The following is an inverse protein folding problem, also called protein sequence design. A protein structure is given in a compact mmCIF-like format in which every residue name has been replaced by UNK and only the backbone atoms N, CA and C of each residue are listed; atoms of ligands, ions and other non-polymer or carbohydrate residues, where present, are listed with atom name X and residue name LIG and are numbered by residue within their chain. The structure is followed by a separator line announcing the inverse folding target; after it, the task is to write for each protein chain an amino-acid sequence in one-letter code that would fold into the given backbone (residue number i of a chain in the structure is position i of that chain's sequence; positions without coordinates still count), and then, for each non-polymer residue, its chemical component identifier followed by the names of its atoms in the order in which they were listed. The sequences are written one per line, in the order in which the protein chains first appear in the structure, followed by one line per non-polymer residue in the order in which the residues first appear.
data_IF_977388276187
#
_entry.id   IF_977388276187
#
_cell.length_a   1.000
_cell.length_b   1.000
_cell.length_c   1.000
_cell.angle_alpha   90.00
_cell.angle_beta   90.00
_cell.angle_gamma   90.00
#
_symmetry.space_group_name_H-M   'P 1'
#
loop_
_entity.id
_entity.type
_entity.pdbx_description
1 polymer ?
#
# COMPACT_ATOMS: atom_id res chain seq x y z
N UNK A 1 8.27 6.91 16.30
CA UNK A 1 8.95 6.73 14.76
C UNK A 1 10.05 5.18 15.44
N UNK A 2 9.67 4.18 15.32
CA UNK A 2 10.12 3.10 16.06
C UNK A 2 11.03 1.61 15.63
N UNK A 3 11.84 2.51 14.05
CA UNK A 3 12.24 1.73 13.60
C UNK A 3 11.92 1.19 12.22
N UNK A 4 10.25 1.80 11.83
CA UNK A 4 9.93 2.06 10.61
C UNK A 4 9.77 1.11 9.37
N UNK A 5 8.85 0.54 8.37
CA UNK A 5 8.47 0.39 7.20
C UNK A 5 9.50 0.70 6.35
N UNK A 6 9.50 0.18 5.74
CA UNK A 6 10.54 0.41 4.34
C UNK A 6 9.04 1.20 3.17
N UNK A 7 8.09 0.17 3.56
CA UNK A 7 7.11 0.30 1.85
C UNK A 7 6.06 -0.38 2.91
N UNK A 8 4.91 0.15 2.51
CA UNK A 8 3.59 0.09 2.84
C UNK A 8 2.99 -0.82 1.20
N UNK A 9 2.19 -2.16 1.30
CA UNK A 9 2.09 -2.41 -0.12
C UNK A 9 0.65 -2.83 0.89
N UNK A 10 -0.25 -2.56 0.11
CA UNK A 10 -2.08 -2.47 -0.24
C UNK A 10 -2.68 -3.47 -1.10
N UNK A 11 -3.87 -4.32 -0.84
CA UNK A 11 -4.32 -4.97 -1.95
C UNK A 11 -3.37 -5.93 -2.63
N UNK A 12 -4.00 -7.22 -1.90
CA UNK A 12 -3.46 -8.56 -2.15
C UNK A 12 -4.71 -9.33 -1.82
N UNK A 13 -5.65 -9.95 -2.54
CA UNK A 13 -5.07 -9.98 -4.38
C UNK A 13 -5.56 -8.71 -4.78
N UNK A 14 -6.28 -7.93 -4.48
CA UNK A 14 -6.20 -6.72 -5.10
C UNK A 14 -7.24 -6.00 -4.35
N UNK A 15 -7.28 -4.05 -4.19
CA UNK A 15 -8.01 -3.30 -3.84
C UNK A 15 -9.15 -3.28 -4.52
N UNK A 16 -10.84 -3.57 -3.87
CA UNK A 16 -12.10 -3.20 -4.79
C UNK A 16 -11.80 -1.44 -4.75
N UNK A 17 -12.88 -1.27 -5.65
CA UNK A 17 -13.26 0.24 -5.99
C UNK A 17 -13.63 0.55 -4.68
N UNK A 18 -14.33 0.22 -3.97
CA UNK A 18 -14.85 0.72 -2.59
C UNK A 18 -13.92 1.15 -1.71
N UNK A 19 -12.82 -0.12 -1.56
CA UNK A 19 -12.12 0.10 -0.55
C UNK A 19 -10.87 0.89 -1.02
N UNK A 20 -10.73 1.50 -2.27
CA UNK A 20 -9.59 2.37 -2.53
C UNK A 20 -10.59 3.51 -2.26
N UNK A 21 -12.29 3.84 -2.68
CA UNK A 21 -12.97 5.28 -2.27
C UNK A 21 -12.41 5.52 -0.51
N UNK A 22 -13.08 4.34 0.19
CA UNK A 22 -12.57 4.27 1.49
C UNK A 22 -11.26 4.68 2.03
N UNK A 23 -10.37 4.50 1.57
CA UNK A 23 -8.61 4.89 1.50
C UNK A 23 -8.31 6.60 1.45
N UNK A 24 -8.87 6.18 0.07
CA UNK A 24 -8.61 7.80 0.03
C UNK A 24 -9.20 9.05 0.62
N UNK A 25 -10.48 8.49 1.55
CA UNK A 25 -11.42 9.15 2.50
C UNK A 25 -10.01 9.25 3.53
N UNK A 26 -9.81 8.29 3.96
CA UNK A 26 -8.41 8.36 4.91
C UNK A 26 -7.23 9.10 5.00
N UNK A 27 -6.99 8.75 3.79
CA UNK A 27 -5.75 9.82 3.33
C UNK A 27 -5.79 11.17 2.77
N UNK A 28 -7.15 12.07 2.69
CA UNK A 28 -7.33 13.13 2.64
C UNK A 28 -7.22 14.02 4.10
N UNK A 29 -6.25 15.23 3.25
CA UNK A 29 -5.51 15.72 4.48
C UNK A 29 -4.44 15.68 5.46
N UNK A 30 -3.73 14.28 4.21
CA UNK A 30 -3.00 13.70 5.20
C UNK A 30 -1.70 13.51 4.31
N UNK A 31 -0.47 13.76 4.55
CA UNK A 31 0.93 12.90 3.87
C UNK A 31 1.53 11.67 4.27
N UNK A 32 1.82 10.87 3.43
CA UNK A 32 2.82 9.66 3.85
C UNK A 32 4.27 10.13 4.35
N UNK A 33 4.51 9.17 5.31
CA UNK A 33 6.12 9.47 5.93
C UNK A 33 6.68 7.96 5.43
N UNK A 34 6.10 7.38 4.52
CA UNK A 34 6.74 6.87 3.97
C UNK A 34 5.94 6.09 3.01
N UNK A 35 7.05 5.60 1.56
CA UNK A 35 6.52 4.71 -0.18
C UNK A 35 4.88 3.95 0.09
N UNK A 36 3.84 4.01 -0.06
CA UNK A 36 2.32 3.28 -0.68
C UNK A 36 1.98 2.75 -1.47
N UNK A 37 2.09 1.55 -1.59
CA UNK A 37 1.99 1.02 -2.94
C UNK A 37 0.72 0.46 -3.08
N UNK A 38 -0.37 0.81 -3.49
CA UNK A 38 -1.47 0.04 -4.06
C UNK A 38 -1.82 -0.57 -5.28
N UNK A 39 -2.38 -1.91 -4.70
CA UNK A 39 -2.69 -2.37 -5.50
C UNK A 39 -4.38 -2.82 -6.22
N UNK A 40 -4.41 -2.91 -7.52
CA UNK A 40 -6.00 -2.76 -7.86
C UNK A 40 -5.91 -3.14 -9.47
N UNK A 41 -7.52 -3.58 -9.54
CA UNK A 41 -7.82 -3.95 -10.94
C UNK A 41 -7.64 -2.70 -12.20
N UNK A 42 -6.95 -3.66 -13.33
CA UNK A 42 -7.04 -2.42 -14.52
C UNK A 42 -8.57 -2.14 -14.75
N UNK A 43 -9.77 -2.67 -14.53
CA UNK A 43 -11.08 -2.48 -14.82
C UNK A 43 -11.85 -1.34 -13.81
N UNK A 44 -10.70 -0.94 -12.91
CA UNK A 44 -10.98 0.43 -12.32
C UNK A 44 -10.19 1.41 -12.59
N UNK A 45 -9.62 1.44 -13.55
CA UNK A 45 -8.79 2.71 -13.79
C UNK A 45 -9.34 4.27 -14.02
N UNK A 46 -10.62 3.25 -15.04
CA UNK A 46 -11.34 4.84 -15.73
C UNK A 46 -11.81 5.45 -14.29
N UNK A 47 -12.26 5.15 -13.37
CA UNK A 47 -13.16 5.59 -12.18
C UNK A 47 -12.20 6.12 -11.24
N UNK A 48 -10.80 4.95 -10.79
CA UNK A 48 -9.74 5.35 -10.09
C UNK A 48 -8.86 6.67 -10.75
N UNK A 49 -9.17 7.01 -11.74
CA UNK A 49 -8.55 8.65 -12.32
C UNK A 49 -8.73 9.76 -11.91
N UNK A 50 -10.12 9.69 -11.37
CA UNK A 50 -11.32 11.20 -10.76
C UNK A 50 -10.33 10.96 -8.96
N UNK A 51 -10.00 10.42 -8.81
CA UNK A 51 -9.26 9.98 -7.11
C UNK A 51 -8.04 9.81 -7.02
N UNK A 52 -7.00 9.76 -8.50
CA UNK A 52 -5.68 9.28 -8.42
C UNK A 52 -5.07 10.86 -7.55
N UNK A 53 -5.32 12.06 -8.24
CA UNK A 53 -4.18 12.87 -7.33
C UNK A 53 -4.89 12.91 -6.18
N UNK A 54 -5.91 12.71 -5.27
CA UNK A 54 -5.97 12.64 -3.89
C UNK A 54 -4.89 11.66 -3.61
N UNK A 55 -4.53 10.22 -4.21
CA UNK A 55 -3.62 9.21 -3.42
C UNK A 55 -2.43 9.52 -3.73
N UNK A 56 -2.32 10.33 -5.23
CA UNK A 56 -0.73 11.08 -5.30
C UNK A 56 -0.63 12.39 -4.57
N UNK A 57 -1.27 13.08 -4.42
CA UNK A 57 -1.09 13.85 -3.14
C UNK A 57 -0.84 13.13 -1.40
N UNK A 58 -1.36 12.49 -1.17
CA UNK A 58 -0.72 11.67 0.04
C UNK A 58 0.65 11.30 -0.25
N UNK A 59 1.49 10.86 -1.59
CA UNK A 59 2.86 10.16 -1.54
C UNK A 59 2.38 8.73 -1.48
N UNK A 60 0.98 8.45 -2.23
CA UNK A 60 0.97 7.14 -2.73
C UNK A 60 0.70 6.64 -4.20
N UNK A 61 1.40 5.82 -5.11
CA UNK A 61 1.52 5.05 -6.36
C UNK A 61 0.61 3.84 -6.45
N UNK A 62 -0.17 4.00 -7.52
CA UNK A 62 -1.32 2.84 -8.04
C UNK A 62 -0.46 1.72 -9.00
N UNK A 63 -0.79 0.64 -8.74
CA UNK A 63 -0.19 -0.27 -9.34
C UNK A 63 -1.58 -1.33 -10.18
N UNK A 64 -1.38 -1.57 -11.37
CA UNK A 64 -2.19 -2.47 -12.20
C UNK A 64 -1.52 -3.42 -12.53
N UNK A 65 -2.32 -4.51 -12.51
CA UNK A 65 -2.55 -6.12 -13.60
C UNK A 65 -0.89 -6.72 -12.62
N UNK A 66 -0.50 -6.25 -11.29
CA UNK A 66 0.65 -6.81 -11.09
C UNK A 66 0.32 -7.26 -9.36
N UNK A 67 1.16 -7.80 -8.60
CA UNK A 67 1.19 -7.52 -7.30
C UNK A 67 2.27 -7.72 -6.92
N UNK A 68 2.48 -7.10 -5.86
CA UNK A 68 4.32 -6.50 -4.98
C UNK A 68 4.59 -7.84 -4.90
N UNK A 69 4.09 -9.45 -4.16
CA UNK A 69 5.14 -10.92 -4.39
C UNK A 69 5.43 -10.94 -5.44
N UNK A 70 5.24 -10.17 -6.91
CA UNK A 70 6.24 -10.86 -8.35
C UNK A 70 6.90 -9.62 -8.16
N UNK A 71 7.39 -8.30 -7.52
CA UNK A 71 8.24 -7.78 -7.25
C UNK A 71 9.36 -7.40 -6.66
N UNK A 72 10.83 -7.62 -7.03
CA UNK A 72 12.12 -8.10 -6.38
C UNK A 72 12.40 -6.68 -5.69
N UNK A 73 11.29 -6.70 -4.24
CA UNK A 73 11.32 -5.49 -3.34
C UNK A 73 12.78 -5.04 -2.63
N UNK A 74 13.16 -6.71 -2.08
CA UNK A 74 14.80 -6.92 -1.95
C UNK A 74 15.95 -6.21 -2.61
N UNK A 75 15.89 -6.50 -4.03
CA UNK A 75 16.52 -5.62 -5.15
C UNK A 75 16.63 -4.48 -5.10
N UNK A 76 15.43 -3.52 -4.57
CA UNK A 76 14.66 -2.58 -4.45
C UNK A 76 15.04 -1.97 -2.84
N UNK A 77 15.87 -3.02 -2.11
CA UNK A 77 16.43 -2.21 -0.61
C UNK A 77 15.68 -2.44 0.25
N UNK A 78 14.41 -2.77 -0.17
CA UNK A 78 13.30 -2.76 0.91
C UNK A 78 13.70 -4.27 1.84
N UNK A 79 13.50 -4.13 3.44
CA UNK A 79 13.70 -5.21 3.81
C UNK A 79 12.40 -5.48 5.13
N UNK A 80 11.55 -4.41 5.16
CA UNK A 80 10.38 -3.99 5.83
C UNK A 80 9.62 -3.92 5.27
N UNK A 81 7.93 -4.47 5.06
CA UNK A 81 7.13 -4.42 4.39
C UNK A 81 5.38 -4.09 5.46
N UNK A 82 5.07 -3.55 5.27
CA UNK A 82 3.63 -3.56 6.12
C UNK A 82 2.37 -3.81 5.25
N UNK A 83 1.57 -4.47 5.51
CA UNK A 83 0.34 -4.91 4.64
C UNK A 83 -0.82 -4.91 5.45
N UNK A 84 -2.08 -4.88 4.70
CA UNK A 84 -3.36 -4.94 4.84
C UNK A 84 -3.74 -6.74 4.47
N UNK A 85 -3.05 -7.34 4.34
CA UNK A 85 -3.15 -8.54 3.45
C UNK A 85 -2.18 -9.93 4.03
N UNK A 86 -3.42 -10.73 4.53
CA UNK A 86 -2.53 -12.04 5.29
C UNK A 86 -1.65 -12.76 4.14
N UNK A 87 -1.94 -12.85 2.82
CA UNK A 87 -1.79 -13.30 1.58
C UNK A 87 -0.23 -12.40 1.05
N UNK A 88 -0.45 -11.42 0.78
CA UNK A 88 0.80 -9.99 0.99
C UNK A 88 2.10 -11.01 2.04
N UNK A 89 1.79 -10.54 3.55
CA UNK A 89 2.45 -11.40 4.64
C UNK A 89 2.80 -12.66 4.65
N UNK A 90 2.14 -13.46 3.98
CA UNK A 90 2.79 -15.08 4.18
C UNK A 90 3.88 -14.94 2.85
N UNK A 91 3.08 -14.38 1.53
CA UNK A 91 3.80 -14.92 0.81
C UNK A 91 5.80 -13.69 0.50
N UNK A 92 5.40 -12.82 0.73
CA UNK A 92 6.58 -11.84 1.15
C UNK A 92 7.43 -12.53 1.98
N UNK A 93 7.11 -12.82 2.95
CA UNK A 93 7.76 -13.72 4.69
C UNK A 93 8.24 -14.86 3.85
N UNK A 94 7.79 -15.45 3.32
CA UNK A 94 8.44 -16.86 2.82
C UNK A 94 8.79 -16.76 1.22
N UNK A 95 8.67 -16.38 0.46
CA UNK A 95 9.50 -16.62 -0.72
C UNK A 95 10.55 -15.27 -1.22
N UNK A 96 10.47 -13.85 -0.07
CA UNK A 96 11.03 -12.88 -0.06
C UNK A 96 12.24 -12.96 0.97
N UNK A 97 12.03 -13.50 1.94
CA UNK A 97 12.41 -13.37 3.28
C UNK A 97 12.68 -11.80 3.70
N UNK A 98 11.35 -10.99 3.27
CA UNK A 98 11.25 -9.37 3.94
C UNK A 98 10.63 -9.78 5.40
N UNK A 99 10.96 -8.79 5.90
CA UNK A 99 10.48 -8.56 7.67
C UNK A 99 8.85 -7.82 7.21
N UNK A 100 7.62 -8.68 7.90
CA UNK A 100 6.24 -8.33 7.39
C UNK A 100 5.29 -8.21 8.73
N UNK A 101 5.14 -6.96 8.55
CA UNK A 101 3.92 -6.76 9.46
C UNK A 101 2.46 -6.34 9.28
N UNK A 102 1.58 -7.10 9.40
CA UNK A 102 0.17 -7.52 8.70
C UNK A 102 -0.59 -6.23 10.23
N UNK A 103 -1.40 -5.08 9.27
CA UNK A 103 -2.22 -4.45 10.13
C UNK A 103 -3.32 -3.97 9.37
N UNK A 104 -4.61 -3.18 10.10
CA UNK A 104 -5.81 -2.51 10.00
C UNK A 104 -5.04 -1.59 9.04
N UNK A 105 -6.02 -0.98 7.64
CA UNK A 105 -5.48 -0.22 6.47
C UNK A 105 -5.95 0.99 8.09
N UNK A 106 -6.92 1.01 8.59
CA UNK A 106 -6.71 2.71 9.49
C UNK A 106 -5.43 2.79 10.59
N UNK A 107 -5.15 1.64 10.99
CA UNK A 107 -3.83 1.45 12.25
C UNK A 107 -2.52 1.89 11.10
N UNK A 108 -2.66 1.49 10.13
CA UNK A 108 -1.46 1.71 8.78
C UNK A 108 -1.26 3.22 8.12
N UNK A 109 -2.35 4.09 7.84
CA UNK A 109 -2.80 5.41 7.38
C UNK A 109 -2.53 6.21 9.07
N UNK A 110 -2.53 5.62 10.15
CA UNK A 110 -2.04 6.26 11.44
C UNK A 110 -0.92 6.44 11.41
N UNK A 111 -0.25 5.03 11.62
CA UNK A 111 1.23 5.04 11.82
C UNK A 111 2.06 5.56 10.82
N UNK A 112 1.76 6.29 9.75
CA UNK A 112 2.43 5.59 8.35
C UNK A 112 2.23 7.12 7.72
N UNK A 113 1.14 8.09 8.37
CA UNK A 113 0.96 9.33 7.33
C UNK A 113 0.69 10.35 8.97
N UNK A 114 0.71 11.73 8.32
CA UNK A 114 0.63 12.89 9.09
C UNK A 114 -0.30 14.11 8.49
N UNK A 115 -0.95 14.74 9.12
CA UNK A 115 -2.04 15.97 8.93
C UNK A 115 -0.93 16.62 7.60
N UNK A 116 -1.47 16.62 6.54
CA UNK A 116 -0.62 17.82 5.83
C UNK A 116 -1.32 19.48 5.91
#
# INVERSE_FOLDING_TARGET
FDGGTDLVVLGCPHLSLQEIKELSELMNGRKALVRFWIFTARAFMPIIESLKWKIERFGANIWYDTCMVVSPLEELGVKKVTTNSAKAAKYLSSLRGLEVELLDIKEIIERYSIPE
#
